data_IF_171857839293
#
_entry.id   IF_171857839293
#
_cell.length_a   1.000
_cell.length_b   1.000
_cell.length_c   1.000
_cell.angle_alpha   90.00
_cell.angle_beta   90.00
_cell.angle_gamma   90.00
#
_symmetry.space_group_name_H-M   'P 1'
#
loop_
_entity.id
_entity.type
_entity.pdbx_description
1 polymer ?
#
# COMPACT_ATOMS: atom_id res chain seq x y z
N UNK A 1 -34.02 -53.27 -35.58
CA UNK A 1 -33.05 -52.19 -34.29
C UNK A 1 -31.42 -52.62 -34.56
N UNK A 2 -30.91 -53.13 -35.79
CA UNK A 2 -29.66 -53.76 -35.74
C UNK A 2 -28.79 -52.39 -36.33
N UNK A 3 -29.13 -51.61 -37.19
CA UNK A 3 -28.52 -50.25 -37.54
C UNK A 3 -27.85 -49.09 -36.51
N UNK A 4 -29.19 -48.84 -34.98
CA UNK A 4 -28.84 -48.29 -34.25
C UNK A 4 -28.12 -48.43 -33.38
N UNK A 5 -27.81 -49.59 -33.03
CA UNK A 5 -26.54 -50.21 -32.06
C UNK A 5 -25.12 -49.97 -32.62
N UNK A 6 -25.35 -49.89 -33.91
CA UNK A 6 -23.60 -49.60 -34.45
C UNK A 6 -23.28 -48.19 -34.69
N UNK A 7 -24.00 -47.21 -34.82
CA UNK A 7 -23.71 -46.05 -34.73
C UNK A 7 -23.60 -45.14 -33.07
N UNK A 8 -24.28 -45.99 -32.14
CA UNK A 8 -23.75 -45.97 -30.73
C UNK A 8 -22.31 -46.76 -30.26
N UNK A 9 -21.41 -47.60 -31.18
CA UNK A 9 -20.84 -48.27 -30.67
C UNK A 9 -19.64 -47.64 -31.12
N UNK A 10 -19.77 -46.86 -32.05
CA UNK A 10 -18.71 -45.53 -32.98
C UNK A 10 -18.71 -44.31 -32.28
N UNK A 11 -19.81 -43.39 -31.72
CA UNK A 11 -19.56 -42.64 -30.97
C UNK A 11 -19.22 -42.85 -29.00
N UNK A 12 -18.81 -44.55 -28.66
CA UNK A 12 -18.54 -44.61 -27.30
C UNK A 12 -17.18 -44.44 -27.74
N UNK A 13 -16.30 -45.15 -28.84
CA UNK A 13 -15.36 -45.32 -28.77
C UNK A 13 -14.48 -44.33 -29.65
N UNK A 14 -15.02 -43.11 -29.71
CA UNK A 14 -14.28 -41.73 -30.53
C UNK A 14 -14.28 -41.01 -29.27
N UNK A 15 -15.10 -41.52 -28.20
CA UNK A 15 -14.95 -40.20 -26.75
C UNK A 15 -13.84 -41.09 -25.32
N UNK A 16 -13.39 -42.46 -25.94
CA UNK A 16 -12.60 -42.81 -25.22
C UNK A 16 -11.16 -42.98 -25.53
N UNK A 17 -10.63 -41.81 -26.69
CA UNK A 17 -9.39 -41.19 -27.53
C UNK A 17 -8.64 -40.47 -27.58
N UNK A 18 -9.48 -39.27 -26.70
CA UNK A 18 -9.07 -38.03 -26.47
C UNK A 18 -8.45 -37.65 -24.86
N UNK A 19 -8.42 -38.74 -23.89
CA UNK A 19 -7.71 -38.79 -22.83
C UNK A 19 -5.53 -38.94 -23.23
N UNK A 20 -5.17 -37.95 -23.96
CA UNK A 20 -3.73 -38.46 -24.29
C UNK A 20 -2.95 -37.12 -22.84
N UNK A 21 -3.10 -37.62 -21.48
CA UNK A 21 -2.12 -37.43 -20.36
C UNK A 21 -1.41 -35.98 -20.63
N UNK A 22 -2.36 -35.10 -20.25
CA UNK A 22 -1.89 -33.70 -19.49
C UNK A 22 -1.66 -34.85 -18.18
N UNK A 23 -0.80 -34.46 -17.33
CA UNK A 23 -0.87 -35.02 -15.63
C UNK A 23 -1.55 -33.71 -14.97
N UNK A 24 -2.92 -33.92 -14.99
CA UNK A 24 -3.77 -33.38 -13.77
C UNK A 24 -2.93 -33.94 -12.65
N UNK A 25 -2.14 -33.55 -11.88
CA UNK A 25 -1.83 -33.38 -10.65
C UNK A 25 -2.62 -32.89 -9.93
N UNK A 26 -3.57 -33.40 -9.07
CA UNK A 26 -4.51 -32.55 -8.00
C UNK A 26 -3.75 -31.58 -7.45
N UNK A 27 -3.84 -30.49 -7.50
CA UNK A 27 -3.37 -29.03 -6.97
C UNK A 27 -3.69 -29.46 -5.46
N UNK A 28 -2.77 -29.83 -4.93
CA UNK A 28 -2.67 -30.07 -3.33
C UNK A 28 -3.07 -28.63 -2.68
N UNK A 29 -4.47 -28.07 -2.18
CA UNK A 29 -4.80 -26.72 -2.15
C UNK A 29 -3.78 -26.40 -0.60
N UNK A 30 -3.86 -27.52 0.38
CA UNK A 30 -2.74 -27.42 1.18
C UNK A 30 -1.21 -27.13 1.26
N UNK A 31 -0.32 -27.31 0.00
CA UNK A 31 0.94 -26.86 -0.57
C UNK A 31 0.64 -25.59 -1.33
N UNK A 32 -0.29 -25.06 -1.66
CA UNK A 32 -0.32 -23.99 -1.84
C UNK A 32 -0.58 -22.56 -1.39
N UNK A 33 0.79 -21.67 -1.27
CA UNK A 33 0.65 -20.66 -0.24
C UNK A 33 -0.36 -19.70 -0.22
N UNK A 34 -0.98 -19.45 0.80
CA UNK A 34 -2.33 -18.88 0.99
C UNK A 34 -2.36 -16.90 0.62
N UNK A 35 -1.13 -16.45 1.28
CA UNK A 35 -0.96 -15.44 0.63
C UNK A 35 0.50 -14.56 0.53
N UNK A 36 0.89 -13.94 0.08
CA UNK A 36 2.14 -13.09 -0.51
C UNK A 36 2.15 -11.50 -0.18
N UNK A 37 2.57 -11.35 1.49
CA UNK A 37 2.51 -9.70 1.83
C UNK A 37 3.61 -9.10 1.08
N UNK A 38 3.51 -8.34 0.21
CA UNK A 38 4.42 -7.07 -0.78
C UNK A 38 4.80 -6.08 0.16
N UNK A 39 5.71 -5.72 1.18
CA UNK A 39 6.44 -4.84 1.64
C UNK A 39 7.08 -3.60 0.91
N UNK A 40 6.60 -2.95 0.31
CA UNK A 40 7.07 -1.67 -0.72
C UNK A 40 7.28 -0.69 0.45
N UNK A 41 8.86 -0.04 0.47
CA UNK A 41 9.72 0.42 1.17
C UNK A 41 10.31 1.34 0.19
N UNK A 42 9.69 2.87 -0.87
CA UNK A 42 10.62 3.22 -2.01
C UNK A 42 11.38 3.91 -1.16
N UNK A 43 12.49 4.70 -1.78
CA UNK A 43 12.76 6.09 -1.64
C UNK A 43 12.48 6.97 -1.14
N UNK A 44 12.34 7.59 0.54
CA UNK A 44 11.62 8.79 1.02
C UNK A 44 12.98 9.81 1.02
N UNK A 45 13.86 9.75 0.90
CA UNK A 45 14.97 10.77 1.01
C UNK A 45 15.22 12.09 0.12
N UNK A 46 16.22 12.32 -0.04
CA UNK A 46 16.98 12.94 -1.35
C UNK A 46 18.14 12.80 -1.77
N UNK A 47 19.05 13.37 -1.35
CA UNK A 47 20.87 12.69 -2.87
C UNK A 47 21.41 13.05 -1.51
N UNK A 48 21.22 13.25 -0.29
CA UNK A 48 22.06 13.41 0.76
C UNK A 48 21.28 13.17 1.83
N UNK A 49 19.68 13.84 2.39
CA UNK A 49 19.60 12.84 3.73
C UNK A 49 18.86 11.46 3.00
N UNK A 50 18.48 11.16 4.04
CA UNK A 50 17.89 9.88 4.41
C UNK A 50 16.72 9.23 4.47
N UNK A 51 15.70 10.70 4.91
CA UNK A 51 14.57 10.68 4.89
C UNK A 51 14.15 9.71 6.23
N UNK A 52 13.24 8.61 6.04
CA UNK A 52 12.49 8.03 6.71
C UNK A 52 13.52 6.51 6.74
N UNK A 53 14.89 6.28 5.89
CA UNK A 53 15.33 4.87 5.92
C UNK A 53 15.16 4.55 7.18
N UNK A 54 15.70 4.86 8.31
CA UNK A 54 15.76 4.14 9.35
C UNK A 54 14.83 3.55 10.38
N UNK A 55 13.69 4.58 10.67
CA UNK A 55 12.51 4.44 10.72
C UNK A 55 11.57 2.52 9.60
N UNK A 56 11.93 2.65 8.79
CA UNK A 56 11.64 1.72 7.55
C UNK A 56 12.37 0.52 8.06
N UNK A 57 13.77 0.72 7.99
CA UNK A 57 14.26 -0.53 8.84
C UNK A 57 14.05 -1.08 9.94
N UNK A 58 13.66 -0.38 10.79
CA UNK A 58 12.79 -0.67 12.38
C UNK A 58 11.71 -1.33 12.00
N UNK A 59 11.14 -0.89 11.20
CA UNK A 59 9.77 -1.55 10.67
C UNK A 59 9.74 -2.95 10.23
N UNK A 60 10.43 -3.48 9.73
CA UNK A 60 11.07 -4.06 8.70
C UNK A 60 11.64 -5.23 9.80
N UNK A 61 12.42 -4.59 10.73
CA UNK A 61 13.12 -5.26 12.18
C UNK A 61 11.55 -5.87 13.07
N UNK A 62 10.80 -5.10 13.10
CA UNK A 62 9.84 -4.83 14.33
C UNK A 62 8.87 -6.59 13.18
N UNK A 63 8.55 -6.17 12.25
CA UNK A 63 8.16 -7.38 10.95
C UNK A 63 8.30 -8.74 11.72
N UNK A 64 9.80 -8.76 11.88
CA UNK A 64 10.94 -9.83 11.67
C UNK A 64 10.53 -10.69 13.18
N UNK A 65 10.21 -9.63 14.23
CA UNK A 65 9.49 -9.94 15.71
C UNK A 65 8.72 -10.06 15.67
N UNK A 66 7.92 -9.90 14.50
CA UNK A 66 5.92 -10.19 14.40
C UNK A 66 6.19 -11.83 14.24
N UNK A 67 7.41 -11.89 13.61
CA UNK A 67 7.04 -13.45 12.48
C UNK A 67 7.75 -14.84 13.52
N UNK A 68 8.65 -13.94 14.15
CA UNK A 68 9.30 -14.44 15.37
C UNK A 68 8.33 -15.01 16.60
N UNK A 69 8.07 -13.73 17.06
CA UNK A 69 6.76 -14.36 18.12
C UNK A 69 5.59 -14.86 18.03
N UNK A 70 5.49 -15.54 16.42
CA UNK A 70 4.29 -16.27 15.73
C UNK A 70 5.08 -17.55 15.33
N UNK A 71 6.15 -17.82 15.66
CA UNK A 71 7.19 -19.04 15.37
C UNK A 71 6.99 -19.52 13.62
N UNK A 72 6.78 -18.09 12.63
CA UNK A 72 6.82 -18.64 11.23
C UNK A 72 6.15 -17.84 10.67
N UNK A 73 5.63 -18.16 9.42
CA UNK A 73 4.67 -17.69 8.41
C UNK A 73 3.38 -17.25 8.18
N UNK A 74 2.66 -18.46 8.67
CA UNK A 74 1.21 -18.85 9.09
C UNK A 74 0.95 -19.15 7.38
N UNK A 75 1.64 -20.05 6.51
CA UNK A 75 1.41 -20.13 5.27
C UNK A 75 1.11 -18.92 4.85
N UNK A 76 2.16 -17.94 4.84
CA UNK A 76 2.34 -17.00 4.00
C UNK A 76 3.56 -16.32 3.46
N UNK A 77 4.25 -15.92 3.22
CA UNK A 77 5.17 -15.15 2.38
C UNK A 77 4.97 -13.73 2.62
N UNK A 78 6.33 -13.32 2.78
CA UNK A 78 6.86 -11.92 2.74
C UNK A 78 7.98 -11.36 2.32
N UNK A 79 7.57 -10.16 1.15
CA UNK A 79 8.94 -10.09 0.61
C UNK A 79 8.38 -8.81 0.65
N UNK A 80 10.10 -8.10 1.04
CA UNK A 80 10.26 -6.62 1.04
C UNK A 80 10.65 -6.21 0.09
N UNK A 81 10.36 -5.30 -0.77
CA UNK A 81 11.34 -4.23 -1.71
C UNK A 81 11.72 -2.61 -0.81
N UNK A 82 13.10 -2.53 -0.44
CA UNK A 82 13.16 -0.98 0.33
C UNK A 82 14.10 -0.41 -0.38
N UNK A 83 14.24 0.85 -0.95
CA UNK A 83 15.45 1.42 -0.92
C UNK A 83 16.64 1.95 -0.36
N UNK A 84 17.39 1.77 -0.61
CA UNK A 84 19.19 2.14 0.77
C UNK A 84 19.13 3.55 0.32
N UNK A 85 19.17 4.12 -1.27
CA UNK A 85 19.66 5.42 -1.49
C UNK A 85 18.50 5.64 -2.80
N UNK A 86 18.69 6.79 -3.23
CA UNK A 86 17.79 7.32 -4.45
C UNK A 86 17.66 6.56 -5.58
N UNK A 87 19.23 5.44 -5.73
CA UNK A 87 19.18 5.00 -7.19
C UNK A 87 19.20 3.60 -6.54
N UNK A 88 19.22 2.81 -5.61
CA UNK A 88 19.83 1.66 -5.19
C UNK A 88 18.72 0.87 -4.36
N UNK A 89 18.19 -0.30 -4.36
CA UNK A 89 16.98 -0.79 -4.06
C UNK A 89 17.05 -2.41 -3.93
N UNK A 90 16.55 -2.85 -3.01
CA UNK A 90 16.59 -4.48 -2.79
C UNK A 90 15.40 -4.98 -2.80
N UNK A 91 15.60 -6.50 -3.75
CA UNK A 91 14.34 -6.85 -3.42
C UNK A 91 14.67 -7.82 -2.21
N UNK A 92 14.58 -8.44 -1.42
CA UNK A 92 14.95 -9.72 0.12
C UNK A 92 13.20 -10.32 0.21
N UNK A 93 13.60 -11.52 0.61
CA UNK A 93 12.66 -12.57 1.05
C UNK A 93 12.80 -13.12 2.71
N UNK A 94 12.37 -12.59 3.35
CA UNK A 94 11.75 -12.92 4.83
C UNK A 94 11.55 -14.17 5.04
N UNK A 95 12.33 -14.81 5.12
CA UNK A 95 12.68 -16.47 5.62
C UNK A 95 12.43 -17.06 6.54
N UNK A 96 11.54 -17.80 7.92
CA UNK A 96 11.75 -18.06 9.23
C UNK A 96 12.14 -19.25 8.90
N UNK A 97 13.32 -19.38 10.16
CA UNK A 97 13.98 -20.60 10.47
C UNK A 97 13.63 -21.34 11.05
N UNK A 98 13.01 -22.50 11.56
CA UNK A 98 12.75 -23.20 12.43
C UNK A 98 13.58 -23.59 13.59
N UNK A 99 14.94 -23.94 13.23
CA UNK A 99 16.07 -24.37 14.12
C UNK A 99 16.76 -23.50 14.65
N UNK A 100 16.99 -22.45 14.03
CA UNK A 100 17.60 -20.99 14.87
C UNK A 100 16.79 -20.06 15.50
N UNK A 101 15.34 -20.49 15.10
CA UNK A 101 14.18 -19.34 15.41
C UNK A 101 14.29 -17.93 15.40
N UNK A 102 14.56 -17.74 14.09
CA UNK A 102 15.07 -16.58 13.73
C UNK A 102 14.40 -16.23 12.10
N UNK A 103 14.41 -14.56 11.89
CA UNK A 103 14.39 -14.14 10.27
C UNK A 103 15.66 -14.48 9.55
N UNK A 104 16.18 -15.29 8.14
CA UNK A 104 16.98 -14.92 7.16
C UNK A 104 15.96 -14.18 5.98
N UNK A 105 17.17 -12.93 5.68
CA UNK A 105 16.74 -12.00 4.73
C UNK A 105 17.73 -12.71 3.52
N UNK A 106 16.98 -12.91 2.79
CA UNK A 106 17.62 -13.50 1.36
C UNK A 106 17.28 -11.90 0.48
N UNK A 107 18.52 -11.61 -0.28
CA UNK A 107 18.43 -10.59 -1.32
C UNK A 107 18.24 -10.91 -2.64
N UNK A 108 17.10 -10.90 -3.56
CA UNK A 108 16.53 -11.79 -4.31
C UNK A 108 17.56 -11.05 -5.80
N UNK A 109 17.13 -9.78 -5.53
CA UNK A 109 17.75 -8.86 -6.32
C UNK A 109 18.03 -7.35 -6.35
N UNK A 110 18.79 -6.56 -6.70
CA UNK A 110 18.82 -5.10 -6.34
C UNK A 110 18.38 -4.80 -7.86
N UNK A 111 18.50 -3.22 -7.71
CA UNK A 111 17.97 -2.78 -8.79
C UNK A 111 18.64 -1.53 -8.96
N UNK A 112 19.32 -0.63 -9.44
CA UNK A 112 20.28 0.40 -9.63
C UNK A 112 19.62 1.82 -9.84
N UNK A 113 18.71 1.86 -10.10
CA UNK A 113 17.59 2.67 -10.74
C UNK A 113 16.14 2.71 -10.19
N UNK A 114 15.90 3.71 -9.66
CA UNK A 114 14.49 4.00 -9.21
C UNK A 114 13.17 3.83 -10.09
N UNK A 115 13.40 2.85 -10.64
CA UNK A 115 12.49 2.25 -11.91
C UNK A 115 10.86 1.98 -11.06
N UNK A 116 10.15 1.78 -9.96
CA UNK A 116 9.54 2.24 -9.19
C UNK A 116 8.64 2.97 -9.23
N UNK A 117 8.75 4.50 -9.66
CA UNK A 117 8.31 5.38 -10.02
C UNK A 117 7.45 5.60 -11.07
N UNK A 118 7.42 4.27 -12.24
CA UNK A 118 6.53 4.46 -13.24
C UNK A 118 5.76 2.88 -12.89
N UNK A 119 4.09 3.17 -13.40
CA UNK A 119 3.18 2.11 -13.46
C UNK A 119 3.99 0.60 -14.42
N UNK A 120 4.60 0.57 -15.20
CA UNK A 120 5.38 -0.51 -15.82
C UNK A 120 6.40 -0.91 -14.93
N UNK A 121 7.19 -0.14 -14.29
CA UNK A 121 8.62 -0.29 -13.23
C UNK A 121 8.04 -1.17 -11.84
N UNK A 122 6.61 -0.46 -11.55
CA UNK A 122 6.21 -1.03 -10.16
C UNK A 122 4.99 -2.33 -10.88
N UNK A 123 4.84 -2.18 -11.45
CA UNK A 123 4.27 -3.88 -12.17
C UNK A 123 5.38 -5.07 -12.58
N UNK A 124 6.71 -4.44 -13.39
CA UNK A 124 7.51 -5.49 -13.65
C UNK A 124 8.45 -5.98 -11.80
N UNK A 125 8.25 -5.44 -10.92
CA UNK A 125 8.31 -5.27 -9.52
C UNK A 125 7.42 -6.18 -9.14
N UNK A 126 5.97 -6.12 -9.22
CA UNK A 126 4.97 -6.70 -8.50
C UNK A 126 5.20 -8.35 -9.15
N UNK A 127 5.30 -8.69 -10.31
CA UNK A 127 5.21 -9.68 -11.24
C UNK A 127 6.38 -10.50 -10.85
N UNK A 128 7.70 -9.89 -10.51
CA UNK A 128 8.96 -10.86 -9.73
C UNK A 128 8.82 -11.53 -8.22
N UNK A 129 7.56 -10.40 -7.72
CA UNK A 129 7.49 -11.14 -6.36
C UNK A 129 6.44 -12.21 -6.54
N UNK A 130 5.27 -12.15 -7.72
CA UNK A 130 4.11 -13.28 -7.88
C UNK A 130 5.33 -14.02 -8.63
N UNK A 131 6.11 -13.58 -9.46
CA UNK A 131 7.21 -15.00 -9.79
C UNK A 131 7.88 -15.86 -8.53
N UNK A 132 8.34 -15.25 -7.32
CA UNK A 132 9.28 -15.81 -6.35
C UNK A 132 7.88 -16.18 -4.84
N UNK A 133 6.97 -15.77 -5.14
CA UNK A 133 6.60 -15.84 -4.13
C UNK A 133 4.88 -16.21 -4.35
N UNK A 134 4.46 -17.19 -5.27
CA UNK A 134 3.46 -17.66 -5.66
C UNK A 134 2.40 -17.44 -4.16
N UNK A 135 0.96 -16.80 -4.68
CA UNK A 135 -0.04 -16.80 -3.83
C UNK A 135 -1.37 -16.94 -4.39
N UNK A 136 -2.38 -17.15 -3.44
CA UNK A 136 -4.03 -17.15 -3.71
C UNK A 136 -4.36 -15.56 -3.53
N UNK A 137 -3.62 -14.89 -2.48
CA UNK A 137 -3.81 -13.70 -2.04
C UNK A 137 -2.67 -12.62 -2.01
N UNK A 138 -2.85 -11.75 -2.78
CA UNK A 138 -1.56 -10.63 -2.65
C UNK A 138 -1.60 -9.41 -1.67
N UNK A 139 -1.47 -8.88 -0.60
CA UNK A 139 -1.54 -8.07 0.18
C UNK A 139 -0.19 -6.81 -0.20
N UNK A 140 -0.30 -5.60 -0.33
CA UNK A 140 0.67 -4.25 -0.16
C UNK A 140 0.46 -3.50 1.15
N UNK A 141 1.58 -3.86 1.80
CA UNK A 141 2.22 -2.48 2.42
C UNK A 141 3.27 -1.33 2.01
N UNK A 142 3.27 -0.39 2.11
CA UNK A 142 3.43 0.57 1.83
C UNK A 142 3.95 1.65 3.11
N UNK A 143 5.25 1.74 2.94
CA UNK A 143 5.88 2.56 4.10
C UNK A 143 6.67 3.90 3.29
N UNK A 144 6.46 5.30 3.64
CA UNK A 144 6.74 6.12 2.76
C UNK A 144 5.99 7.25 3.53
N UNK A 145 7.15 8.98 2.99
CA UNK A 145 5.73 10.04 3.32
C UNK A 145 4.75 10.16 2.27
N UNK A 146 3.52 10.62 2.62
CA UNK A 146 2.26 10.59 2.35
C UNK A 146 1.99 12.08 2.25
N UNK A 147 1.06 12.51 1.05
CA UNK A 147 0.86 13.85 0.79
C UNK A 147 -0.73 13.67 0.49
N UNK A 148 -1.74 12.85 0.76
CA UNK A 148 -2.95 12.86 0.59
C UNK A 148 -3.00 13.20 -0.40
N UNK A 149 -4.05 14.35 -1.01
CA UNK A 149 -4.82 14.63 -2.26
C UNK A 149 -4.34 15.17 -3.34
N UNK A 150 -2.83 15.49 -3.00
CA UNK A 150 -2.00 16.47 -4.12
C UNK A 150 -0.99 15.47 -4.83
N UNK A 151 -0.43 16.15 -6.09
CA UNK A 151 0.29 15.46 -7.11
C UNK A 151 1.69 15.96 -6.38
N UNK A 152 3.24 15.27 -6.80
CA UNK A 152 3.89 15.46 -6.59
C UNK A 152 4.29 17.13 -7.34
N UNK A 153 3.53 17.06 -8.33
CA UNK A 153 4.11 18.32 -9.80
C UNK A 153 3.40 20.06 -8.88
N UNK A 154 2.45 19.53 -7.98
CA UNK A 154 1.79 20.29 -7.37
C UNK A 154 2.34 21.30 -6.25
N UNK A 155 3.20 20.95 -5.50
CA UNK A 155 4.41 21.16 -4.78
C UNK A 155 5.95 21.88 -5.18
N UNK A 156 6.27 23.19 -5.34
CA UNK A 156 7.47 23.66 -5.33
C UNK A 156 8.21 23.19 -4.15
N UNK A 157 7.56 23.79 -3.08
CA UNK A 157 8.54 23.54 -2.03
C UNK A 157 7.71 22.93 -0.76
N UNK A 158 7.89 21.18 -0.48
CA UNK A 158 6.84 20.61 0.44
C UNK A 158 7.13 21.16 2.05
N UNK A 159 6.12 21.70 2.56
CA UNK A 159 6.58 22.35 3.70
C UNK A 159 7.23 21.47 4.89
N UNK A 160 7.79 21.75 5.45
CA UNK A 160 8.04 20.92 6.74
C UNK A 160 7.86 20.79 7.98
N UNK A 161 6.14 21.79 8.02
CA UNK A 161 4.67 22.23 8.80
C UNK A 161 3.87 21.97 7.95
N UNK A 162 2.56 20.82 8.35
CA UNK A 162 1.31 20.93 7.63
C UNK A 162 0.42 22.46 7.41
N UNK A 163 1.09 23.29 8.80
CA UNK A 163 0.59 24.62 9.02
C UNK A 163 1.46 25.41 9.41
N UNK A 164 2.23 26.58 8.49
CA UNK A 164 2.67 27.38 9.47
C UNK A 164 2.27 27.86 10.82
N UNK A 165 2.57 28.00 11.98
CA UNK A 165 1.35 28.72 13.28
C UNK A 165 0.60 29.77 12.34
N UNK A 166 -0.67 29.30 12.50
CA UNK A 166 -1.42 30.57 12.28
C UNK A 166 -2.04 31.07 13.48
N UNK A 167 -1.36 31.81 13.77
CA UNK A 167 -1.43 33.09 14.66
C UNK A 167 -2.38 32.38 15.91
N UNK A 168 -1.76 31.98 16.94
CA UNK A 168 -1.74 32.31 18.21
C UNK A 168 -1.30 33.23 18.50
N UNK A 169 -1.77 34.34 18.81
CA UNK A 169 -0.86 35.92 18.41
C UNK A 169 -1.17 36.01 20.34
N UNK A 170 -0.89 35.35 20.75
CA UNK A 170 0.05 35.77 22.12
C UNK A 170 -0.35 37.08 22.81
N UNK A 171 -1.04 37.81 23.31
CA UNK A 171 -1.45 39.19 23.00
C UNK A 171 -0.01 39.60 23.34
N UNK A 172 1.06 40.64 22.72
CA UNK A 172 1.82 41.42 22.88
C UNK A 172 3.33 40.80 23.36
N UNK A 173 3.72 39.73 22.05
CA UNK A 173 4.88 39.32 21.56
C UNK A 173 5.13 39.77 20.28
N UNK A 174 6.23 40.60 19.86
CA UNK A 174 7.17 41.28 18.65
C UNK A 174 7.95 40.37 18.26
N UNK A 175 8.06 39.43 18.60
CA UNK A 175 9.20 38.00 17.68
C UNK A 175 8.14 37.09 17.15
N UNK A 176 7.86 36.97 16.34
CA UNK A 176 7.38 35.34 15.52
C UNK A 176 7.74 35.96 14.12
N UNK A 177 7.82 34.39 13.59
CA UNK A 177 8.34 34.04 11.85
C UNK A 177 6.92 34.67 11.35
N UNK A 178 6.88 35.80 10.74
CA UNK A 178 6.35 36.17 9.78
C UNK A 178 5.58 35.18 8.98
N UNK A 179 4.44 34.86 8.78
CA UNK A 179 3.88 33.61 7.44
C UNK A 179 4.45 34.39 6.11
N UNK A 180 5.52 34.66 5.73
CA UNK A 180 6.25 35.07 4.55
C UNK A 180 7.31 33.93 4.41
N UNK A 181 7.31 33.15 5.01
CA UNK A 181 8.00 31.59 4.79
C UNK A 181 7.74 30.63 3.90
N UNK A 182 7.11 31.05 2.70
CA UNK A 182 6.68 30.76 1.31
C UNK A 182 5.80 29.06 1.94
N UNK A 183 4.51 29.33 2.38
CA UNK A 183 3.50 28.51 1.92
C UNK A 183 3.38 29.10 0.44
N UNK A 184 3.90 28.10 -0.59
CA UNK A 184 3.38 28.10 -1.98
C UNK A 184 1.81 27.53 -1.92
N UNK A 185 1.28 27.60 -1.66
CA UNK A 185 -0.12 27.18 -1.70
C UNK A 185 -0.10 25.85 -2.40
N UNK A 186 -1.20 24.87 -2.42
CA UNK A 186 -1.25 23.60 -3.85
C UNK A 186 -1.79 24.58 -4.92
N UNK A 187 -0.87 24.65 -5.87
CA UNK A 187 -0.95 24.81 -6.98
C UNK A 187 -2.40 23.56 -8.02
N UNK A 188 -3.57 24.12 -8.08
CA UNK A 188 -4.51 23.29 -8.78
C UNK A 188 -3.90 23.11 -10.26
N UNK A 189 -3.58 21.79 -10.83
CA UNK A 189 -3.40 21.32 -12.28
C UNK A 189 -4.47 22.76 -13.09
N UNK A 190 -3.67 22.62 -14.81
CA UNK A 190 -4.13 23.71 -15.25
C UNK A 190 -6.34 23.05 -15.75
N UNK A 191 -6.56 22.11 -15.09
CA UNK A 191 -7.85 21.87 -15.66
C UNK A 191 -8.49 22.06 -14.04
N UNK A 192 -9.15 22.84 -12.77
CA UNK A 192 -9.76 22.46 -12.11
C UNK A 192 -11.23 21.76 -11.77
N UNK A 193 -11.76 21.35 -13.40
CA UNK A 193 -12.64 20.28 -13.12
C UNK A 193 -12.13 18.39 -13.44
N UNK A 194 -10.49 19.06 -13.25
CA UNK A 194 -10.12 17.13 -13.32
C UNK A 194 -8.85 17.91 -12.34
N UNK A 195 -8.86 17.59 -11.08
CA UNK A 195 -7.66 17.48 -9.86
C UNK A 195 -7.23 16.46 -10.15
N UNK A 196 -6.03 16.28 -10.46
CA UNK A 196 -4.87 14.96 -10.54
C UNK A 196 -4.80 14.98 -9.40
N UNK A 197 -4.77 13.90 -8.62
CA UNK A 197 -4.57 13.82 -7.38
C UNK A 197 -4.05 12.36 -6.89
N UNK A 198 -2.89 12.83 -5.67
CA UNK A 198 -2.25 12.23 -4.69
C UNK A 198 -0.85 11.46 -5.04
N UNK A 199 0.14 11.69 -4.54
CA UNK A 199 1.64 11.09 -4.12
C UNK A 199 2.52 10.35 -3.14
N UNK A 200 2.67 9.60 -2.79
CA UNK A 200 3.73 9.13 -1.47
C UNK A 200 5.13 9.07 -2.06
N UNK A 201 6.38 8.60 -1.63
CA UNK A 201 7.41 8.32 -2.02
C UNK A 201 8.57 9.42 -0.98
N UNK A 202 9.35 10.03 -1.78
CA UNK A 202 9.99 10.70 -1.32
C UNK A 202 9.34 12.52 -1.45
N UNK A 203 9.66 13.01 -0.68
CA UNK A 203 8.58 14.79 -0.86
C UNK A 203 9.93 15.95 -1.12
N UNK A 204 11.06 15.32 -1.45
CA UNK A 204 12.07 16.11 -1.54
C UNK A 204 12.67 15.65 -2.75
N UNK A 205 12.62 14.70 -3.58
CA UNK A 205 12.90 14.27 -4.58
C UNK A 205 12.30 14.01 -5.24
N UNK A 206 11.89 14.21 -6.92
CA UNK A 206 11.14 14.25 -7.65
C UNK A 206 10.72 12.96 -8.47
N UNK A 207 12.01 12.46 -8.56
CA UNK A 207 12.35 11.37 -9.43
C UNK A 207 11.72 9.84 -8.65
N UNK A 208 11.93 10.26 -6.83
CA UNK A 208 11.59 8.78 -6.54
C UNK A 208 10.49 9.41 -5.81
N UNK A 209 9.00 10.35 -6.06
CA UNK A 209 8.23 10.42 -5.84
C UNK A 209 6.68 9.63 -6.62
N UNK A 210 6.05 9.19 -5.81
CA UNK A 210 4.69 8.60 -6.76
C UNK A 210 3.19 8.56 -6.49
N UNK A 211 2.66 8.84 -7.76
CA UNK A 211 1.26 9.31 -7.68
C UNK A 211 0.48 7.63 -7.50
N UNK A 212 -0.57 8.22 -7.04
CA UNK A 212 -1.48 6.73 -6.20
C UNK A 212 -2.00 6.61 -7.61
N UNK A 213 -2.23 6.95 -9.09
CA UNK A 213 -2.92 6.20 -10.19
C UNK A 213 -1.54 5.72 -11.02
N UNK A 214 -0.96 5.96 -10.45
CA UNK A 214 0.68 5.01 -11.22
C UNK A 214 0.50 3.77 -10.45
N UNK A 215 0.83 4.16 -9.07
CA UNK A 215 0.76 2.77 -8.23
C UNK A 215 -0.95 2.04 -9.01
N UNK A 216 -2.13 2.45 -9.08
CA UNK A 216 -3.36 1.79 -8.87
C UNK A 216 -3.00 1.15 -10.85
N UNK A 217 -2.33 1.92 -11.82
CA UNK A 217 -2.10 1.55 -12.99
C UNK A 217 -1.19 0.47 -12.96
N UNK A 218 -0.03 0.31 -11.90
CA UNK A 218 0.72 -0.70 -11.67
C UNK A 218 0.63 -1.70 -11.46
N UNK A 219 -0.62 -1.91 -10.71
CA UNK A 219 -0.75 -2.99 -9.72
C UNK A 219 -2.07 -3.74 -10.94
N UNK A 220 -2.86 -2.79 -11.86
CA UNK A 220 -3.79 -3.46 -12.43
C UNK A 220 -2.42 -4.00 -14.05
N UNK A 221 -1.95 -3.43 -14.26
CA UNK A 221 -0.71 -3.70 -15.29
C UNK A 221 -0.51 -4.91 -14.91
N UNK A 222 0.19 -5.95 -13.74
CA UNK A 222 0.66 -7.11 -13.07
C UNK A 222 -0.47 -7.65 -13.34
N UNK A 223 -1.95 -7.62 -13.54
CA UNK A 223 -2.97 -8.61 -13.46
C UNK A 223 -3.10 -9.30 -11.64
N UNK A 224 -3.31 -8.63 -10.96
CA UNK A 224 -3.10 -8.12 -9.85
C UNK A 224 -4.35 -7.87 -8.94
N UNK A 225 -5.10 -8.28 -7.82
CA UNK A 225 -5.48 -7.10 -7.16
C UNK A 225 -5.46 -7.61 -5.69
N UNK A 226 -5.02 -6.49 -4.72
CA UNK A 226 -4.66 -6.70 -3.34
C UNK A 226 -5.77 -6.92 -2.32
N UNK A 227 -4.98 -8.10 -1.31
CA UNK A 227 -6.47 -8.05 -0.41
C UNK A 227 -6.52 -7.06 0.35
N UNK A 228 -5.44 -5.91 0.62
CA UNK A 228 -5.37 -4.80 1.40
C UNK A 228 -4.15 -4.27 0.77
N UNK A 229 -4.09 -2.96 0.76
CA UNK A 229 -3.41 -1.88 0.54
C UNK A 229 -3.34 -1.01 2.05
N UNK A 230 -2.37 -1.00 3.28
CA UNK A 230 -1.96 -0.39 4.16
C UNK A 230 -1.03 0.33 3.54
N UNK A 231 -1.38 1.90 3.55
CA UNK A 231 -0.71 3.18 3.59
C UNK A 231 0.15 3.71 5.15
N UNK A 232 1.13 2.81 5.63
CA UNK A 232 2.13 3.40 6.85
C UNK A 232 2.78 5.04 6.13
N UNK A 233 1.77 5.39 5.87
CA UNK A 233 2.02 7.24 5.58
C UNK A 233 1.12 8.08 5.61
N UNK A 234 1.43 9.28 5.55
CA UNK A 234 0.60 10.29 6.10
C UNK A 234 -0.52 10.66 5.42
N UNK A 235 -1.38 11.16 5.93
CA UNK A 235 -2.32 11.56 4.84
C UNK A 235 -3.55 11.04 3.59
N UNK A 236 -3.23 9.16 4.09
CA UNK A 236 -3.18 8.40 2.86
C UNK A 236 -5.25 8.03 3.21
N UNK A 237 -6.07 8.51 4.55
CA UNK A 237 -7.01 7.96 4.63
C UNK A 237 -7.69 9.05 4.24
N UNK A 238 -7.78 9.27 2.52
CA UNK A 238 -8.79 10.39 2.21
C UNK A 238 -10.03 9.45 1.21
N UNK A 239 -11.21 9.87 0.49
CA UNK A 239 -12.39 9.27 0.16
C UNK A 239 -11.44 9.29 -1.15
N UNK A 240 -10.48 9.94 -1.75
CA UNK A 240 -10.04 10.27 -2.96
C UNK A 240 -9.35 9.28 -3.47
N UNK A 241 -8.01 9.10 -2.06
CA UNK A 241 -7.17 7.80 -2.52
C UNK A 241 -7.95 6.11 -2.88
N UNK A 242 -8.86 6.57 -1.75
CA UNK A 242 -10.07 5.17 -1.84
C UNK A 242 -10.59 4.62 -3.25
N UNK A 243 -10.69 6.05 -3.23
CA UNK A 243 -12.06 5.47 -4.79
C UNK A 243 -10.73 5.48 -6.04
N UNK A 244 -9.68 5.96 -6.21
CA UNK A 244 -8.42 5.25 -6.75
C UNK A 244 -7.97 4.20 -6.97
N UNK A 245 -7.99 3.86 -5.50
CA UNK A 245 -7.44 1.96 -5.70
C UNK A 245 -8.75 1.15 -5.85
N UNK A 246 -9.63 1.39 -5.94
CA UNK A 246 -11.67 0.54 -5.66
C UNK A 246 -11.16 -0.43 -6.77
N UNK A 247 -10.47 -0.64 -8.10
CA UNK A 247 -10.16 -1.64 -8.69
C UNK A 247 -9.30 -2.50 -8.51
N UNK A 248 -8.12 -2.21 -8.05
CA UNK A 248 -7.15 -2.96 -7.24
C UNK A 248 -6.77 -3.51 -6.42
N UNK A 249 -7.69 -3.17 -5.46
CA UNK A 249 -7.91 -3.77 -3.70
C UNK A 249 -8.82 -3.58 -3.21
N UNK A 250 -9.28 -4.42 -2.11
CA UNK A 250 -10.41 -4.88 -1.61
C UNK A 250 -10.55 -4.02 -0.68
N UNK A 251 -9.68 -3.67 0.31
CA UNK A 251 -9.55 -2.60 1.40
C UNK A 251 -8.55 -1.62 1.25
N UNK A 252 -8.38 -0.49 1.72
CA UNK A 252 -7.04 0.15 2.31
C UNK A 252 -7.40 0.68 3.91
N UNK A 253 -5.73 0.51 4.19
CA UNK A 253 -5.69 0.76 5.32
C UNK A 253 -4.93 2.06 5.69
N UNK A 254 -5.50 3.32 6.16
CA UNK A 254 -4.28 3.88 6.36
C UNK A 254 -4.73 5.32 7.31
N UNK A 255 -4.20 6.36 7.78
CA UNK A 255 -4.29 7.82 8.82
C UNK A 255 -4.97 8.59 7.48
N UNK A 256 -5.76 9.03 7.86
CA UNK A 256 -6.52 10.69 7.21
C UNK A 256 -5.19 11.83 8.10
N UNK A 257 -4.51 11.84 8.89
CA UNK A 257 -3.78 12.58 9.08
C UNK A 257 -2.13 12.16 9.43
N UNK A 258 -1.27 12.47 10.23
CA UNK A 258 -0.09 12.24 10.23
C UNK A 258 0.16 11.10 10.69
N UNK A 259 1.14 10.14 10.23
CA UNK A 259 1.53 9.09 11.46
C UNK A 259 3.24 9.39 11.77
N UNK A 260 3.16 9.15 13.02
CA UNK A 260 4.30 9.32 13.46
C UNK A 260 6.07 8.92 12.85
N UNK A 261 7.03 8.90 12.84
CA UNK A 261 7.90 8.20 12.47
C UNK A 261 8.51 6.60 13.17
N UNK A 262 7.82 6.20 14.09
CA UNK A 262 7.44 4.88 14.30
C UNK A 262 6.75 3.95 13.42
N UNK A 263 5.69 4.26 13.09
CA UNK A 263 5.21 4.07 11.37
C UNK A 263 3.98 2.81 12.10
N UNK A 264 3.44 1.92 11.91
CA UNK A 264 2.73 0.47 12.50
C UNK A 264 3.73 0.04 13.95
N UNK A 265 3.17 -0.06 14.63
CA UNK A 265 3.65 -1.14 15.86
C UNK A 265 4.26 -2.45 15.24
N UNK A 266 4.28 -3.13 13.80
CA UNK A 266 4.02 -4.21 13.40
C UNK A 266 3.98 -5.45 13.96
N UNK A 267 5.50 -5.70 15.27
CA UNK A 267 5.35 -6.66 15.79
C UNK A 267 4.38 -7.02 16.72
N UNK A 268 3.08 -6.12 16.76
CA UNK A 268 2.32 -6.38 17.82
C UNK A 268 1.05 -6.64 17.25
N UNK A 269 0.82 -5.84 16.16
CA UNK A 269 -0.41 -6.29 15.24
C UNK A 269 -0.30 -7.19 14.14
N UNK A 270 1.18 -7.93 14.13
CA UNK A 270 1.58 -8.46 12.66
C UNK A 270 0.43 -9.91 12.26
N UNK A 271 0.02 -10.50 13.27
CA UNK A 271 -1.02 -11.60 13.42
C UNK A 271 -2.53 -11.05 12.52
N UNK A 272 -2.53 -9.89 13.11
CA UNK A 272 -3.71 -9.52 12.14
C UNK A 272 -3.96 -9.06 10.88
N UNK A 273 -2.65 -9.08 10.26
CA UNK A 273 -2.30 -9.08 8.69
C UNK A 273 -2.19 -10.28 7.96
N UNK A 274 -1.08 -11.15 8.76
CA UNK A 274 -0.77 -12.49 8.48
C UNK A 274 -1.47 -13.10 7.95
N UNK A 275 -2.46 -13.45 7.45
CA UNK A 275 -4.11 -14.58 7.78
C UNK A 275 -4.12 -14.10 5.78
N UNK A 276 -5.11 -15.36 5.76
CA UNK A 276 -5.57 -15.38 3.92
C UNK A 276 -7.29 -14.37 5.09
N UNK A 277 -7.33 -14.00 5.95
CA UNK A 277 -8.98 -13.53 6.45
C UNK A 277 -7.70 -12.39 7.48
N UNK A 278 -7.20 -11.26 6.97
CA UNK A 278 -7.27 -10.03 8.07
C UNK A 278 -8.22 -9.64 8.91
N UNK A 279 -7.99 -9.24 10.33
CA UNK A 279 -8.83 -8.79 11.10
C UNK A 279 -8.38 -7.21 11.23
N UNK A 280 -9.16 -6.71 9.94
CA UNK A 280 -9.25 -5.32 10.16
C UNK A 280 -9.65 -4.63 11.50
N UNK A 281 -10.45 -5.12 12.14
CA UNK A 281 -10.40 -4.00 13.08
C UNK A 281 -9.63 -4.09 14.27
N UNK A 282 -9.40 -5.59 14.59
CA UNK A 282 -8.10 -5.97 15.61
C UNK A 282 -6.75 -5.09 15.47
N UNK A 283 -6.33 -5.17 14.02
CA UNK A 283 -5.45 -4.25 13.23
C UNK A 283 -5.11 -2.86 13.70
N UNK A 284 -6.60 -1.96 13.49
CA UNK A 284 -6.76 -0.62 13.68
C UNK A 284 -7.11 -0.47 15.07
N UNK A 285 -7.79 -1.16 16.10
CA UNK A 285 -7.77 -1.54 17.36
C UNK A 285 -5.94 -1.41 18.11
N UNK A 286 -5.78 -2.14 17.55
CA UNK A 286 -3.43 -2.91 18.35
C UNK A 286 -3.33 -1.60 17.84
N UNK A 287 -3.28 -0.61 16.35
CA UNK A 287 -2.33 0.55 16.26
C UNK A 287 -3.03 1.81 17.12
N UNK A 288 -4.32 1.99 17.23
CA UNK A 288 -4.54 2.78 18.30
C UNK A 288 -4.28 2.58 19.72
N UNK A 289 -4.20 1.72 20.14
CA UNK A 289 -3.75 1.28 21.52
C UNK A 289 -2.46 1.67 21.42
N UNK A 290 -1.03 0.99 20.57
CA UNK A 290 0.19 1.67 20.89
C UNK A 290 0.25 2.91 20.82
N UNK A 291 -0.29 3.64 20.16
CA UNK A 291 0.14 4.87 20.20
C UNK A 291 -0.60 5.79 21.61
N UNK A 292 -2.11 5.46 21.87
CA UNK A 292 -2.46 6.15 23.09
C UNK A 292 -1.94 5.73 24.36
N UNK A 293 -0.54 4.38 24.38
CA UNK A 293 -0.28 4.15 25.38
C UNK A 293 1.52 4.62 25.20
N UNK A 294 1.51 5.36 24.32
CA UNK A 294 3.13 6.04 24.17
C UNK A 294 3.32 7.82 24.48
N UNK A 295 4.66 8.17 24.06
CA UNK A 295 5.08 9.57 24.49
C UNK A 295 4.09 10.32 23.26
N UNK A 296 3.90 9.74 22.36
CA UNK A 296 2.97 10.58 21.42
C UNK A 296 1.71 10.23 20.84
N UNK A 297 1.26 10.72 21.60
CA UNK A 297 -0.75 9.83 22.11
C UNK A 297 -1.48 10.57 20.55
N UNK A 298 -0.52 10.76 19.15
CA UNK A 298 -1.58 10.29 18.02
C UNK A 298 -2.01 9.87 16.89
N UNK A 299 -2.59 9.04 16.78
CA UNK A 299 -2.99 8.57 16.29
C UNK A 299 -4.02 8.61 15.57
N UNK A 300 -4.98 8.15 14.32
CA UNK A 300 -5.87 7.69 13.92
C UNK A 300 -5.60 6.74 12.73
N UNK A 301 -6.56 5.86 12.64
CA UNK A 301 -6.09 4.72 11.31
C UNK A 301 -7.68 4.12 10.87
N UNK A 302 -7.80 3.89 9.78
CA UNK A 302 -9.43 3.33 9.60
C UNK A 302 -8.82 2.30 8.14
N UNK A 303 -9.65 1.70 8.54
CA UNK A 303 -9.56 0.67 6.90
C UNK A 303 -11.27 0.81 6.25
N UNK A 304 -10.88 0.98 5.17
CA UNK A 304 -12.02 1.12 4.35
C UNK A 304 -12.46 -0.15 3.70
N UNK A 305 -13.43 -0.47 3.15
CA UNK A 305 -14.06 -1.06 2.38
C UNK A 305 -14.03 -0.51 0.58
N UNK A 306 -13.27 -0.42 -0.01
CA UNK A 306 -13.08 -0.30 -1.53
C UNK A 306 -13.75 -0.46 -2.51
N UNK A 307 -14.74 -2.00 -1.75
CA UNK A 307 -15.58 -2.34 -2.84
C UNK A 307 -17.12 -1.61 -2.85
N UNK A 308 -17.02 -0.76 -1.31
CA UNK A 308 -18.38 0.21 -1.20
C UNK A 308 -18.14 1.18 -2.17
N UNK A 309 -16.82 1.81 -2.92
CA UNK A 309 -16.14 3.03 -3.40
C UNK A 309 -17.49 3.81 -4.30
N UNK A 310 -18.67 2.75 -5.14
CA UNK A 310 -19.07 3.49 -6.13
C UNK A 310 -20.21 3.51 -5.75
N UNK A 311 -21.34 2.59 -4.56
CA UNK A 311 -21.94 3.16 -3.42
C UNK A 311 -22.01 4.24 -2.74
N UNK A 312 -20.95 5.16 -2.12
CA UNK A 312 -20.74 6.11 -1.53
C UNK A 312 -20.29 7.31 -2.93
N UNK A 313 -20.35 6.54 -3.67
CA UNK A 313 -19.99 7.70 -4.41
C UNK A 313 -21.32 8.25 -5.04
N UNK A 314 -22.21 7.17 -5.43
CA UNK A 314 -23.77 7.43 -5.52
C UNK A 314 -24.35 8.45 -4.48
N UNK A 315 -24.35 8.15 -3.67
CA UNK A 315 -24.82 8.64 -2.89
C UNK A 315 -23.95 10.52 -2.99
N UNK A 316 -22.93 10.75 -2.67
CA UNK A 316 -22.27 11.64 -2.78
C UNK A 316 -22.89 12.60 -3.97
N UNK A 317 -22.97 11.81 -5.20
CA UNK A 317 -23.81 12.74 -6.38
C UNK A 317 -24.89 13.00 -6.22
N UNK A 318 -25.72 12.40 -5.57
CA UNK A 318 -27.70 12.78 -5.46
C UNK A 318 -27.32 13.94 -4.28
N UNK A 319 -26.26 13.85 -3.45
CA UNK A 319 -26.23 15.37 -2.42
C UNK A 319 -25.74 16.31 -3.35
N UNK A 320 -24.51 16.27 -4.23
CA UNK A 320 -23.98 17.42 -4.83
C UNK A 320 -25.16 18.00 -6.08
N UNK A 321 -25.90 16.96 -6.35
CA UNK A 321 -27.56 17.54 -7.10
C UNK A 321 -28.04 18.63 -6.61
N UNK A 322 -28.83 18.39 -5.16
CA UNK A 322 -29.47 18.59 -4.70
C UNK A 322 -28.84 20.14 -3.35
N UNK A 323 -27.80 19.95 -3.40
CA UNK A 323 -27.07 20.97 -2.22
C UNK A 323 -25.79 21.39 -2.72
N UNK A 324 -25.44 22.68 -2.68
CA UNK A 324 -24.39 23.28 -2.61
C UNK A 324 -23.59 23.67 -1.73
N UNK A 325 -22.26 23.97 -1.43
CA UNK A 325 -21.70 24.36 -0.43
C UNK A 325 -21.45 26.04 -0.80
N UNK A 326 -21.79 26.69 0.48
CA UNK A 326 -21.77 28.35 0.17
C UNK A 326 -20.29 28.24 -0.06
N UNK A 327 -20.28 29.72 -1.27
CA UNK A 327 -19.05 30.03 -1.34
C UNK A 327 -18.48 30.87 -0.30
N UNK A 328 -19.21 31.26 1.07
CA UNK A 328 -18.56 31.98 2.02
C UNK A 328 -18.73 30.80 3.00
N UNK A 329 -17.36 30.41 3.89
CA UNK A 329 -18.00 30.06 5.17
C UNK A 329 -17.91 31.11 6.28
N UNK A 330 -18.96 31.21 6.80
CA UNK A 330 -18.44 32.53 8.04
C UNK A 330 -17.99 32.05 8.99
N UNK A 331 -16.38 32.49 9.61
CA UNK A 331 -15.57 32.16 10.00
C UNK A 331 -15.63 32.60 11.24
#
# INVERSE_FOLDING_TARGET
>A
MIKKLFTLFICTLSLAATFTSCGDEAIDVESVNKQTIFVFFPWTGDTRYTGLYSDLKNNVDSMCEGIVAKKGLNNSRVMVFMSQNYRKSYLIDLQYDGNTKTVIRDTLKTYDEATYTTAEGFAEILNEVKRRAEALNYSLIIGAHGCGWTYNSDWVNYPYMARPNAGFAQKGSTSYPTATGNFSGIQYGPDPNKPITRFFGSVSLEENALDVPTLAEGIKLSGTKMQYILFDACYMGNVETAYELKDVTNFMISSSSEVMGAGVPYKTVWSYLNSSAPNYSGFVNGVVNFYKNSSVPFCNMAAIDCRQMDNLAQVMKEINSKYTLSSSVPL
#
